data_IF_316040037241
#
_entry.id   IF_316040037241
#
_cell.length_a   1.000
_cell.length_b   1.000
_cell.length_c   1.000
_cell.angle_alpha   90.00
_cell.angle_beta   90.00
_cell.angle_gamma   90.00
#
_symmetry.space_group_name_H-M   'P 1'
#
loop_
_entity.id
_entity.type
_entity.pdbx_description
1 polymer ?
#
# COMPACT_ATOMS: atom_id res chain seq x y z
N UNK A 1 9.48 11.23 14.10
CA UNK A 1 9.01 12.39 12.73
C UNK A 1 9.25 13.39 12.85
N UNK A 2 10.25 14.22 12.10
CA UNK A 2 10.42 16.08 12.37
C UNK A 2 9.53 16.87 11.65
N UNK A 3 9.68 18.53 12.21
CA UNK A 3 8.59 19.26 11.72
C UNK A 3 8.68 18.91 10.19
N UNK A 4 9.71 19.06 9.42
CA UNK A 4 10.26 19.31 8.28
C UNK A 4 9.81 18.32 7.52
N UNK A 5 9.96 16.77 7.59
CA UNK A 5 9.46 15.38 7.38
C UNK A 5 8.08 15.49 7.31
N UNK A 6 7.24 16.07 8.32
CA UNK A 6 5.89 16.22 8.44
C UNK A 6 5.18 17.12 6.98
N UNK A 7 5.96 18.56 6.82
CA UNK A 7 6.13 19.44 6.02
C UNK A 7 5.92 18.69 4.88
N UNK A 8 6.78 18.18 4.20
CA UNK A 8 6.88 17.16 3.18
C UNK A 8 5.86 16.47 2.60
N UNK A 9 5.28 16.15 3.59
CA UNK A 9 4.38 14.61 3.46
C UNK A 9 3.11 15.71 3.23
N UNK A 10 3.06 16.85 4.09
CA UNK A 10 1.68 17.63 3.59
C UNK A 10 1.79 18.56 2.39
N UNK A 11 3.06 19.10 2.09
CA UNK A 11 3.37 19.12 0.61
C UNK A 11 2.38 18.46 -0.56
N UNK A 12 2.66 17.01 -0.28
CA UNK A 12 2.37 15.92 -1.32
C UNK A 12 0.81 15.57 -1.31
N UNK A 13 0.00 15.80 0.60
CA UNK A 13 -0.54 15.35 0.50
C UNK A 13 -1.92 16.27 0.29
N UNK A 14 -1.57 17.56 0.39
CA UNK A 14 -2.62 18.49 -0.12
C UNK A 14 -1.89 19.30 -1.62
N UNK A 15 -1.27 18.73 -2.24
CA UNK A 15 -1.31 18.99 -3.78
C UNK A 15 -2.39 19.68 -4.46
N UNK A 16 -2.16 20.77 -5.25
CA UNK A 16 -3.54 20.86 -5.81
C UNK A 16 -3.31 19.55 -6.97
N UNK A 17 -2.96 19.23 -7.49
CA UNK A 17 -3.41 18.19 -8.31
C UNK A 17 -1.89 16.82 -8.35
N UNK A 18 -2.63 15.68 -8.62
CA UNK A 18 -1.38 14.45 -8.67
C UNK A 18 -0.14 14.87 -9.02
N UNK A 19 -0.11 15.48 -10.29
CA UNK A 19 1.05 15.37 -11.45
C UNK A 19 1.90 16.22 -10.14
N UNK A 20 1.85 17.47 -9.38
CA UNK A 20 2.33 17.81 -8.75
C UNK A 20 2.99 17.31 -6.71
N UNK A 21 1.90 16.53 -6.64
CA UNK A 21 1.67 15.26 -5.57
C UNK A 21 2.87 14.35 -5.76
N UNK A 22 2.98 13.75 -7.35
CA UNK A 22 4.18 13.20 -8.00
C UNK A 22 5.51 13.56 -7.81
N UNK A 23 5.25 15.06 -8.29
CA UNK A 23 6.90 15.74 -8.14
C UNK A 23 7.26 16.05 -7.28
N UNK A 24 6.68 15.87 -5.91
CA UNK A 24 7.18 16.04 -4.38
C UNK A 24 7.38 15.00 -3.88
N UNK A 25 7.23 14.22 -4.29
CA UNK A 25 7.63 12.92 -4.17
C UNK A 25 9.31 12.64 -3.88
N UNK A 26 9.86 13.77 -4.68
CA UNK A 26 11.11 13.31 -4.83
C UNK A 26 11.81 13.94 -3.56
N UNK A 27 10.83 14.92 -2.63
CA UNK A 27 11.78 15.16 -1.44
C UNK A 27 11.51 14.21 -0.58
N UNK A 28 10.87 13.21 -0.31
CA UNK A 28 10.88 12.38 0.50
C UNK A 28 11.82 11.53 0.60
N UNK A 29 12.75 11.17 1.66
CA UNK A 29 14.23 10.37 1.39
C UNK A 29 14.09 8.80 2.65
N UNK A 30 12.80 8.72 3.09
CA UNK A 30 12.97 7.56 4.07
C UNK A 30 11.85 6.63 3.61
N UNK A 31 11.67 5.44 4.19
CA UNK A 31 10.48 4.13 4.15
C UNK A 31 9.41 4.98 5.07
N UNK A 32 9.64 5.62 6.29
CA UNK A 32 8.82 6.04 7.09
C UNK A 32 7.71 6.89 6.32
N UNK A 33 8.30 8.21 5.73
CA UNK A 33 7.87 9.08 4.78
C UNK A 33 6.78 8.60 4.06
N UNK A 34 7.08 7.60 3.11
CA UNK A 34 6.25 7.07 2.23
C UNK A 34 5.08 5.95 2.77
N UNK A 35 5.18 5.58 4.20
CA UNK A 35 4.58 4.74 5.10
C UNK A 35 3.42 5.53 5.10
N UNK A 36 4.19 6.99 6.09
CA UNK A 36 3.16 7.87 6.84
C UNK A 36 2.37 8.51 5.51
N UNK A 37 2.57 8.74 4.33
CA UNK A 37 1.71 9.49 2.98
C UNK A 37 0.84 8.35 2.81
N UNK A 38 0.77 7.23 2.50
CA UNK A 38 -0.03 6.09 2.09
C UNK A 38 -1.53 6.05 3.50
N UNK A 39 -0.73 6.42 4.58
CA UNK A 39 -1.84 6.33 5.68
C UNK A 39 -2.88 7.37 5.52
N UNK A 40 -2.08 8.53 5.13
CA UNK A 40 -2.89 9.77 5.62
C UNK A 40 -3.50 10.01 3.94
N UNK A 41 -3.12 9.76 2.85
CA UNK A 41 -3.53 9.59 1.44
C UNK A 41 -5.61 9.46 1.54
N UNK A 42 -5.44 10.31 1.15
CA UNK A 42 -7.30 10.21 0.73
C UNK A 42 -7.32 9.33 -0.87
N UNK A 43 -7.47 7.94 -0.89
CA UNK A 43 -7.24 6.93 -2.04
C UNK A 43 -8.53 7.17 -3.41
N UNK A 44 -9.15 7.86 -3.02
CA UNK A 44 -10.62 8.64 -3.98
C UNK A 44 -10.10 9.42 -4.64
N UNK A 45 -8.42 10.24 -4.47
CA UNK A 45 -7.70 11.35 -5.37
C UNK A 45 -7.37 10.23 -6.64
N UNK A 46 -7.47 8.69 -6.48
CA UNK A 46 -6.63 7.58 -7.62
C UNK A 46 -5.44 7.19 -7.61
N UNK A 47 -5.24 6.63 -8.37
CA UNK A 47 -4.11 5.60 -8.43
C UNK A 47 -2.24 6.17 -9.09
N UNK A 48 -2.30 7.09 -8.80
CA UNK A 48 -1.27 8.09 -9.72
C UNK A 48 -0.45 8.14 -8.73
N UNK A 49 -0.72 8.79 -7.30
CA UNK A 49 0.47 8.87 -6.40
C UNK A 49 1.12 7.48 -5.75
N UNK A 50 -0.13 6.70 -5.30
CA UNK A 50 0.26 5.26 -5.19
C UNK A 50 1.03 4.25 -5.73
N UNK A 51 0.77 4.97 -7.34
CA UNK A 51 1.55 4.50 -7.96
C UNK A 51 3.35 4.74 -8.28
N UNK A 52 3.42 5.72 -8.12
CA UNK A 52 4.76 6.48 -7.76
C UNK A 52 5.71 6.07 -6.34
N UNK A 53 4.57 6.27 -5.44
CA UNK A 53 5.39 5.40 -4.23
C UNK A 53 5.95 4.16 -4.60
N UNK A 54 4.75 3.15 -4.91
CA UNK A 54 5.31 1.91 -5.53
C UNK A 54 7.19 1.95 -6.45
N UNK A 55 6.93 2.77 -6.94
CA UNK A 55 8.18 3.17 -8.02
C UNK A 55 9.41 3.96 -6.93
N UNK A 56 8.84 3.82 -6.03
CA UNK A 56 9.90 4.85 -5.25
C UNK A 56 11.28 4.28 -4.93
N UNK A 57 12.06 4.70 -4.63
CA UNK A 57 13.49 3.79 -4.50
C UNK A 57 13.26 3.53 -2.65
N UNK A 58 12.76 4.27 -2.45
CA UNK A 58 12.70 4.15 -0.84
C UNK A 58 11.48 3.15 -0.16
N UNK A 59 10.85 2.62 -1.82
CA UNK A 59 9.60 1.59 -1.32
C UNK A 59 9.90 0.47 -0.85
N UNK A 60 9.25 0.48 0.52
CA UNK A 60 9.91 -1.45 1.17
C UNK A 60 8.39 -2.16 1.02
N UNK A 61 8.85 -3.48 1.49
CA UNK A 61 7.34 -4.30 1.35
C UNK A 61 6.59 -3.89 2.50
N UNK A 62 6.80 -3.00 3.24
CA UNK A 62 6.28 -2.53 4.11
C UNK A 62 4.89 -1.47 3.66
N UNK A 63 5.71 -0.24 3.08
CA UNK A 63 4.59 0.61 1.78
C UNK A 63 4.30 -0.63 1.12
N UNK A 64 4.43 -1.30 -0.05
CA UNK A 64 3.60 -1.88 -0.66
C UNK A 64 2.50 -2.47 -0.56
N UNK A 65 2.33 -3.70 1.26
CA UNK A 65 1.48 -4.16 1.58
C UNK A 65 0.57 -3.31 2.00
N UNK A 66 0.86 -2.47 2.83
CA UNK A 66 -0.23 -1.02 2.79
C UNK A 66 -0.72 -0.33 2.11
N UNK A 67 -0.26 -0.04 0.88
CA UNK A 67 -0.90 0.42 -0.36
C UNK A 67 -1.71 -0.83 -0.93
N UNK A 68 -1.39 -2.03 -0.56
CA UNK A 68 -2.53 -3.66 -1.32
C UNK A 68 -3.66 -3.15 -0.63
N UNK A 69 -3.59 -3.33 0.50
CA UNK A 69 -4.78 -3.43 1.83
C UNK A 69 -5.63 -2.09 1.52
N UNK A 70 -4.96 -0.90 1.55
CA UNK A 70 -5.48 0.12 1.25
C UNK A 70 -6.25 0.37 -0.74
N UNK A 71 -5.70 -0.13 -1.18
CA UNK A 71 -6.93 -0.36 -2.27
C UNK A 71 -7.58 -1.75 -2.54
N UNK A 72 -8.20 -2.07 -1.13
CA UNK A 72 -9.01 -3.22 -0.99
C UNK A 72 -8.25 -4.70 -1.67
N UNK A 73 -7.11 -4.66 -1.37
CA UNK A 73 -6.75 -6.08 -1.70
C UNK A 73 -6.96 -7.32 -1.22
N UNK A 74 -8.05 -7.57 0.27
CA UNK A 74 -8.55 -8.12 0.82
C UNK A 74 -9.22 -8.86 -0.46
N UNK A 75 -10.25 -8.11 -1.03
CA UNK A 75 -11.23 -8.94 -1.63
C UNK A 75 -10.69 -9.61 -2.90
N UNK A 76 -9.96 -8.73 -3.02
CA UNK A 76 -8.74 -9.27 -3.82
C UNK A 76 -8.11 -11.11 -3.89
N UNK A 77 -7.86 -10.79 -2.63
CA UNK A 77 -7.06 -12.40 -2.12
C UNK A 77 -8.48 -13.31 -1.96
N UNK A 78 -9.63 -13.27 -1.88
CA UNK A 78 -11.09 -13.85 -1.58
C UNK A 78 -11.49 -13.99 -2.80
N UNK A 79 -11.78 -13.43 -3.88
CA UNK A 79 -12.78 -13.23 -4.87
C UNK A 79 -11.68 -13.10 -6.19
N UNK A 80 -10.20 -13.17 -6.15
CA UNK A 80 -9.60 -13.37 -7.22
C UNK A 80 -10.20 -11.78 -7.99
N UNK A 81 -9.99 -12.33 -9.68
CA UNK A 81 -10.30 -11.68 -10.75
C UNK A 81 -11.72 -11.35 -11.24
N UNK A 82 -13.10 -12.08 -10.21
CA UNK A 82 -13.86 -11.99 -9.97
C UNK A 82 -14.27 -10.83 -9.26
N UNK A 83 -13.24 -10.42 -8.20
CA UNK A 83 -13.59 -9.27 -7.29
C UNK A 83 -14.20 -8.31 -8.14
N UNK A 84 -13.38 -7.50 -8.88
CA UNK A 84 -13.29 -6.77 -9.84
C UNK A 84 -14.15 -6.70 -11.40
N UNK A 85 -14.91 -7.73 -11.65
CA UNK A 85 -15.45 -8.14 -12.64
C UNK A 85 -16.78 -7.33 -13.06
N UNK A 86 -17.37 -6.60 -11.83
CA UNK A 86 -18.16 -5.61 -11.79
C UNK A 86 -17.77 -4.17 -11.68
N UNK A 87 -16.56 -4.25 -11.08
CA UNK A 87 -15.72 -2.79 -10.32
C UNK A 87 -15.73 -1.64 -11.81
N UNK A 88 -16.26 -0.57 -11.35
CA UNK A 88 -16.24 0.62 -12.10
C UNK A 88 -14.92 0.90 -13.21
N UNK A 89 -14.05 0.18 -12.69
CA UNK A 89 -12.58 0.51 -12.96
C UNK A 89 -11.44 -0.32 -13.10
N UNK A 90 -11.50 -0.59 -14.19
CA UNK A 90 -9.98 -1.33 -14.87
C UNK A 90 -8.78 -0.94 -14.08
N UNK A 91 -8.83 0.47 -14.09
CA UNK A 91 -7.52 0.64 -13.51
C UNK A 91 -7.43 0.03 -11.58
N UNK A 92 -8.29 0.25 -11.38
CA UNK A 92 -8.30 -0.26 -9.41
C UNK A 92 -7.84 -1.67 -9.53
N UNK A 93 -8.80 -2.70 -10.31
CA UNK A 93 -8.10 -4.45 -10.67
C UNK A 93 -6.25 -4.28 -11.02
N UNK A 94 -6.36 -3.19 -12.21
CA UNK A 94 -5.30 -3.47 -12.62
C UNK A 94 -3.72 -3.14 -11.61
N UNK A 95 -4.15 -1.84 -10.72
CA UNK A 95 -3.17 -1.92 -9.61
C UNK A 95 -2.91 -2.70 -8.76
N UNK A 96 -4.30 -3.11 -7.99
CA UNK A 96 -4.27 -4.19 -6.72
C UNK A 96 -3.54 -5.64 -7.49
N UNK A 97 -3.84 -5.74 -8.27
CA UNK A 97 -3.37 -7.20 -8.76
C UNK A 97 -1.32 -6.94 -9.33
N UNK A 98 -1.28 -5.67 -10.25
CA UNK A 98 0.25 -5.52 -10.16
C UNK A 98 0.60 -5.31 -8.84
N UNK A 99 0.39 -4.78 -8.00
CA UNK A 99 1.03 -4.78 -6.47
C UNK A 99 1.21 -6.22 -6.12
N UNK A 100 0.35 -6.90 -5.79
CA UNK A 100 0.23 -8.21 -5.57
C UNK A 100 1.19 -8.84 -5.88
N UNK A 101 1.40 -9.17 -7.85
CA UNK A 101 2.22 -9.82 -8.54
C UNK A 101 3.60 -9.07 -8.24
N UNK A 102 4.12 -7.80 -8.10
CA UNK A 102 5.17 -7.42 -7.30
C UNK A 102 5.58 -7.85 -6.19
N UNK A 103 4.59 -8.12 -5.25
CA UNK A 103 4.87 -8.36 -3.55
C UNK A 103 5.44 -10.25 -3.69
N UNK A 104 4.51 -10.94 -4.76
CA UNK A 104 5.24 -12.31 -5.09
C UNK A 104 6.56 -12.45 -5.22
N UNK A 105 6.85 -11.51 -6.74
CA UNK A 105 8.17 -11.46 -7.15
C UNK A 105 9.36 -11.11 -6.08
N UNK A 106 9.04 -10.50 -4.99
CA UNK A 106 10.09 -10.27 -4.07
C UNK A 106 10.69 -8.74 -4.84
N UNK A 107 9.78 -8.09 -5.54
CA UNK A 107 10.38 -6.92 -6.32
C UNK A 107 10.44 -5.36 -5.07
N UNK A 108 10.11 -5.91 -3.89
CA UNK A 108 10.45 -5.33 -2.75
C UNK A 108 11.51 -5.31 -2.13
N UNK A 109 12.90 -4.53 -1.39
CA UNK A 109 13.22 -4.38 -0.19
C UNK A 109 12.49 -4.59 1.19
N UNK A 110 13.22 -5.81 1.67
CA UNK A 110 12.78 -5.30 3.30
C UNK A 110 12.80 -4.07 3.94
N UNK A 111 11.92 -3.70 4.41
CA UNK A 111 11.35 -2.51 5.66
C UNK A 111 12.09 -2.79 6.83
N UNK A 112 11.75 -1.50 7.71
CA UNK A 112 11.98 -1.23 9.41
C UNK A 112 10.92 -0.98 9.84
N UNK A 113 9.71 -0.81 9.06
CA UNK A 113 8.46 -0.78 9.78
C UNK A 113 7.67 -1.45 9.62
N UNK A 114 7.21 -2.03 11.04
CA UNK A 114 6.06 -2.49 10.82
C UNK A 114 4.33 -2.87 9.80
N UNK A 115 3.62 -3.66 9.44
CA UNK A 115 2.78 -3.65 8.87
C UNK A 115 2.01 -4.94 9.35
N UNK A 116 0.55 -4.53 9.71
CA UNK A 116 -0.71 -5.69 10.03
C UNK A 116 -1.50 -5.74 9.04
N UNK A 117 -2.24 -6.49 8.21
CA UNK A 117 -3.25 -6.54 7.88
C UNK A 117 -4.77 -6.38 8.70
N UNK A 118 -5.71 -5.58 8.25
CA UNK A 118 -6.79 -5.81 9.32
C UNK A 118 -7.66 -6.56 8.62
N UNK A 119 -7.15 -7.85 8.79
CA UNK A 119 -8.04 -8.88 8.52
C UNK A 119 -8.56 -9.75 9.66
N UNK A 120 -9.61 -10.28 9.47
CA UNK A 120 -10.48 -11.02 10.55
C UNK A 120 -9.76 -12.34 10.37
N UNK A 121 -10.50 -13.03 11.68
CA UNK A 121 -9.98 -14.31 12.30
C UNK A 121 -10.92 -15.45 11.21
N UNK A 122 -12.15 -14.63 10.66
CA UNK A 122 -12.84 -15.43 9.57
C UNK A 122 -12.16 -15.60 7.86
N UNK A 123 -11.94 -13.97 7.77
CA UNK A 123 -11.22 -13.59 6.40
C UNK A 123 -10.26 -14.86 6.42
N UNK A 124 -8.83 -14.72 7.37
CA UNK A 124 -7.77 -15.51 7.49
C UNK A 124 -8.16 -17.05 7.45
N UNK A 125 -9.52 -17.48 7.85
CA UNK A 125 -9.85 -19.07 7.86
C UNK A 125 -10.47 -19.21 6.41
N UNK A 126 -11.21 -18.09 5.73
CA UNK A 126 -11.68 -18.58 4.61
C UNK A 126 -10.40 -19.06 3.43
N UNK A 127 -9.24 -17.46 3.92
CA UNK A 127 -8.00 -17.54 2.80
C UNK A 127 -7.75 -18.63 2.94
N UNK A 128 -6.95 -19.64 4.48
CA UNK A 128 -6.64 -20.63 4.22
C UNK A 128 -7.44 -21.97 3.81
N UNK A 129 -8.61 -21.62 3.71
CA UNK A 129 -9.35 -22.80 3.10
C UNK A 129 -9.37 -22.72 1.52
N UNK A 130 -9.46 -21.41 1.14
CA UNK A 130 -9.15 -21.37 -0.45
C UNK A 130 -8.46 -21.90 -0.99
N UNK A 131 -7.09 -20.99 -0.67
CA UNK A 131 -5.75 -20.93 -1.27
C UNK A 131 -5.01 -21.80 0.16
N UNK A 132 -4.62 -22.85 -0.50
CA UNK A 132 -3.03 -23.68 0.56
C UNK A 132 -1.88 -23.40 0.89
N UNK A 133 -1.73 -22.06 -0.35
CA UNK A 133 -0.47 -21.96 -0.39
C UNK A 133 -0.44 -20.21 -0.40
N UNK A 134 -1.34 -19.77 0.19
CA UNK A 134 -1.13 -18.39 0.64
C UNK A 134 0.19 -17.26 1.16
N UNK A 135 0.63 -16.72 0.58
CA UNK A 135 1.95 -16.37 1.41
C UNK A 135 1.53 -15.56 2.17
N UNK A 136 2.09 -15.60 3.57
CA UNK A 136 2.29 -15.64 4.87
C UNK A 136 2.32 -14.12 4.97
N UNK A 137 2.86 -13.20 4.18
CA UNK A 137 2.85 -11.78 4.38
C UNK A 137 1.72 -11.04 4.28
N UNK A 138 0.60 -11.68 3.66
CA UNK A 138 -0.27 -11.14 3.19
C UNK A 138 -1.74 -11.78 4.37
N UNK A 139 -1.03 -12.62 5.28
CA UNK A 139 -1.80 -12.96 6.27
C UNK A 139 -1.63 -12.16 7.71
N UNK A 140 -0.15 -12.75 8.14
CA UNK A 140 0.71 -12.27 9.05
C UNK A 140 0.69 -10.85 9.18
N UNK A 141 1.62 -10.17 8.11
CA UNK A 141 1.69 -8.96 8.09
C UNK A 141 3.69 -9.01 7.74
N UNK A 142 4.14 -7.91 8.23
CA UNK A 142 5.42 -8.37 8.70
C UNK A 142 5.72 -7.10 9.96
N UNK A 143 6.67 -7.59 10.74
CA UNK A 143 7.17 -6.92 12.09
C UNK A 143 8.42 -5.72 11.43
N UNK A 144 8.46 -4.75 12.62
CA UNK A 144 9.56 -3.95 12.60
C UNK A 144 8.57 -2.98 13.61
N UNK A 145 9.30 -1.51 13.71
CA UNK A 145 8.56 -0.71 14.64
C UNK A 145 7.23 -0.20 14.05
N UNK A 146 6.64 0.28 14.64
CA UNK A 146 4.79 0.89 14.88
C UNK A 146 5.01 2.16 14.24
N UNK A 147 4.73 3.08 13.53
CA UNK A 147 4.89 4.73 13.01
C UNK A 147 3.31 4.22 12.94
N UNK A 148 2.55 5.06 13.63
CA UNK A 148 1.18 5.86 13.71
C UNK A 148 1.07 7.47 13.70
N UNK A 149 0.99 8.01 12.94
CA UNK A 149 1.55 9.68 12.89
C UNK A 149 0.08 9.78 11.79
N UNK A 150 -0.41 10.61 12.31
CA UNK A 150 -1.97 11.72 11.71
C UNK A 150 -1.26 12.90 11.14
N UNK A 151 -1.50 13.14 9.92
CA UNK A 151 -1.26 14.51 9.39
C UNK A 151 -2.82 14.98 8.72
#
# INVERSE_FOLDING_TARGET
MDNRQIQQIADVLYAESNAKAVASLEKLQTEDELFVLLENFNWNNGFEVPKAVLNHPKCSLSVALLAFYRADGIRYLLEGEAAFANSLSMEWEGFVKNVYTKILRGQFPSGTISFQPEITKIQKFKLKKLKLEIDERFLEGISGKDLNVVI
#
